data_IF_008631198522
#
_entry.id   IF_008631198522
#
_cell.length_a   1.000
_cell.length_b   1.000
_cell.length_c   1.000
_cell.angle_alpha   90.00
_cell.angle_beta   90.00
_cell.angle_gamma   90.00
#
_symmetry.space_group_name_H-M   'P 1'
#
loop_
_entity.id
_entity.type
_entity.pdbx_description
1 polymer ?
#
# COMPACT_ATOMS: atom_id res chain seq x y z
N UNK A 1 8.20 -22.74 -10.40
CA UNK A 1 8.03 -21.60 -10.27
C UNK A 1 7.15 -20.54 -10.61
N UNK A 2 6.57 -20.75 -12.13
CA UNK A 2 5.23 -20.14 -13.09
C UNK A 2 3.77 -20.50 -12.18
N UNK A 3 3.55 -21.78 -11.48
CA UNK A 3 2.13 -21.95 -10.64
C UNK A 3 2.31 -21.15 -9.05
N UNK A 4 3.75 -21.26 -8.36
CA UNK A 4 3.96 -20.31 -7.34
C UNK A 4 3.70 -18.70 -7.38
N UNK A 5 3.86 -18.36 -8.59
CA UNK A 5 3.73 -16.53 -9.14
C UNK A 5 2.43 -16.52 -9.63
N UNK A 6 1.79 -17.59 -10.15
CA UNK A 6 0.26 -17.34 -10.15
C UNK A 6 -0.69 -18.09 -9.24
N UNK A 7 0.08 -18.49 -8.24
CA UNK A 7 -1.04 -17.84 -7.16
C UNK A 7 -1.09 -17.01 -6.22
N UNK A 8 0.78 -16.97 -5.93
CA UNK A 8 1.00 -15.77 -4.96
C UNK A 8 -0.04 -14.63 -5.89
N UNK A 9 0.21 -14.06 -7.20
CA UNK A 9 -0.65 -13.09 -7.96
C UNK A 9 -2.03 -13.49 -7.67
N UNK A 10 -3.07 -14.78 -7.18
CA UNK A 10 -4.23 -14.29 -6.72
C UNK A 10 -4.49 -14.62 -5.42
N UNK A 11 -3.57 -14.52 -4.61
CA UNK A 11 -3.48 -14.25 -3.31
C UNK A 11 -3.50 -13.09 -3.01
N UNK A 12 -2.71 -12.06 -3.98
CA UNK A 12 -2.70 -10.50 -3.72
C UNK A 12 -4.00 -9.97 -4.08
N UNK A 13 -4.44 -10.25 -5.47
CA UNK A 13 -5.89 -9.73 -5.80
C UNK A 13 -6.66 -10.37 -5.14
N UNK A 14 -6.85 -11.34 -4.65
CA UNK A 14 -8.31 -11.00 -4.07
C UNK A 14 -8.18 -10.28 -2.46
N UNK A 15 -7.13 -10.86 -1.74
CA UNK A 15 -6.69 -9.44 -0.84
C UNK A 15 -6.76 -8.43 -0.68
N UNK A 16 -7.12 -7.50 -2.27
CA UNK A 16 -6.93 -5.80 -2.43
C UNK A 16 -8.49 -6.35 -2.01
N UNK A 17 -9.73 -7.09 -2.48
CA UNK A 17 -10.62 -6.06 -1.63
C UNK A 17 -11.12 -6.20 -0.54
N UNK A 18 -10.52 -7.68 0.07
CA UNK A 18 -10.40 -7.76 1.39
C UNK A 18 -9.95 -6.15 2.27
N UNK A 19 -8.52 -5.78 1.74
CA UNK A 19 -7.97 -4.40 2.13
C UNK A 19 -9.23 -3.23 1.75
N UNK A 20 -10.01 -3.21 0.03
CA UNK A 20 -10.27 -2.07 0.44
C UNK A 20 -12.02 -2.13 0.94
N UNK A 21 -12.17 -3.01 1.46
CA UNK A 21 -13.27 -3.14 2.48
C UNK A 21 -13.15 -3.21 4.21
N UNK A 22 -11.73 -3.64 4.29
CA UNK A 22 -11.25 -3.38 5.85
C UNK A 22 -10.97 -1.46 5.77
N UNK A 23 -10.20 -0.55 4.85
CA UNK A 23 -10.16 0.45 4.38
C UNK A 23 -11.04 1.53 4.35
N UNK A 24 -12.68 0.58 4.20
CA UNK A 24 -13.63 2.03 3.68
C UNK A 24 -14.36 2.44 4.78
N UNK A 25 -14.00 1.75 5.99
CA UNK A 25 -14.56 3.24 6.75
C UNK A 25 -13.57 4.26 6.91
N UNK A 26 -12.53 4.32 6.52
CA UNK A 26 -11.30 5.53 6.55
C UNK A 26 -12.28 6.61 5.56
N UNK A 27 -12.95 6.23 4.66
CA UNK A 27 -12.88 6.80 3.77
C UNK A 27 -13.24 8.28 3.89
N UNK A 28 -12.84 9.77 3.86
CA UNK A 28 -13.84 11.14 4.13
C UNK A 28 -14.82 11.76 3.24
N UNK A 29 -15.93 11.80 3.46
CA UNK A 29 -16.94 12.37 1.85
C UNK A 29 -17.29 11.36 1.15
N UNK A 30 -16.74 11.63 0.32
CA UNK A 30 -17.03 11.50 -1.07
C UNK A 30 -15.82 10.51 -1.96
N UNK A 31 -14.64 10.87 -1.21
CA UNK A 31 -13.10 9.81 -1.15
C UNK A 31 -13.32 8.89 -1.76
N UNK A 32 -12.34 7.94 -2.94
CA UNK A 32 -12.63 6.65 -3.42
C UNK A 32 -11.42 6.00 -3.65
N UNK A 33 -11.31 4.81 -3.73
CA UNK A 33 -10.29 4.05 -3.81
C UNK A 33 -9.94 3.66 -5.83
N UNK A 34 -9.04 4.46 -5.93
CA UNK A 34 -8.89 4.38 -7.48
C UNK A 34 -7.52 3.35 -8.22
N UNK A 35 -6.47 3.32 -6.90
CA UNK A 35 -5.57 2.34 -7.50
C UNK A 35 -4.39 1.39 -6.08
N UNK A 36 -4.19 0.69 -6.67
CA UNK A 36 -3.64 -0.39 -6.04
C UNK A 36 -2.31 -0.44 -5.88
N UNK A 37 -1.03 -1.02 -4.80
CA UNK A 37 -0.31 -1.91 -5.07
C UNK A 37 -0.55 -2.73 -3.69
N UNK A 38 0.54 -3.90 -3.88
CA UNK A 38 0.33 -4.66 -3.18
C UNK A 38 1.85 -5.61 -2.63
N UNK A 39 2.03 -6.22 -1.40
CA UNK A 39 3.40 -6.62 -0.81
C UNK A 39 3.11 -7.24 -0.26
N UNK A 40 4.83 -7.68 0.35
CA UNK A 40 4.95 -8.23 1.79
C UNK A 40 5.60 -7.49 2.67
N UNK A 41 6.08 -7.53 3.67
CA UNK A 41 7.06 -6.79 4.40
C UNK A 41 8.38 -7.39 4.50
N UNK A 42 9.50 -6.63 4.54
CA UNK A 42 10.89 -7.18 4.75
C UNK A 42 11.28 -7.96 5.78
N UNK A 43 10.46 -7.47 6.83
CA UNK A 43 10.84 -8.34 8.38
C UNK A 43 10.43 -9.48 8.69
N UNK A 44 9.13 -9.69 8.55
CA UNK A 44 8.34 -11.34 8.96
C UNK A 44 8.22 -11.70 7.63
N UNK A 45 8.35 -13.00 7.68
CA UNK A 45 8.55 -14.26 6.79
C UNK A 45 6.79 -13.52 6.04
N UNK A 46 6.90 -14.23 4.83
CA UNK A 46 6.48 -14.44 3.63
C UNK A 46 4.63 -14.57 4.42
N UNK A 47 4.10 -14.41 5.19
CA UNK A 47 2.90 -14.30 5.74
C UNK A 47 2.15 -12.61 5.63
N UNK A 48 2.97 -12.20 6.15
CA UNK A 48 2.38 -10.59 6.36
C UNK A 48 2.42 -9.59 5.26
N UNK A 49 1.48 -8.94 4.80
CA UNK A 49 0.57 -8.49 3.64
C UNK A 49 0.83 -7.12 3.74
N UNK A 50 0.96 -6.43 2.97
CA UNK A 50 0.76 -5.25 2.74
C UNK A 50 0.31 -4.84 1.11
N UNK A 51 -1.12 -3.60 1.75
CA UNK A 51 -2.04 -2.88 0.71
C UNK A 51 -1.78 -1.93 0.64
N UNK A 52 -1.32 -1.50 -0.02
CA UNK A 52 -1.32 0.41 -0.06
C UNK A 52 -2.42 0.56 -1.23
N UNK A 53 -3.29 1.32 -0.89
CA UNK A 53 -4.44 1.62 -1.56
C UNK A 53 -4.31 3.37 -2.21
N UNK A 54 -4.60 3.76 -3.04
CA UNK A 54 -5.34 5.47 -2.87
C UNK A 54 -5.85 5.74 -3.43
N UNK A 55 -6.54 6.93 -2.88
CA UNK A 55 -7.33 7.48 -3.19
C UNK A 55 -6.86 9.31 -3.31
N UNK A 56 -8.12 10.14 -4.21
CA UNK A 56 -7.22 11.39 -4.73
C UNK A 56 -6.66 12.09 -3.22
N UNK A 57 -7.27 11.54 -2.10
CA UNK A 57 -6.47 12.60 -1.00
C UNK A 57 -5.94 11.88 -0.09
N UNK A 58 -5.94 10.74 -0.19
CA UNK A 58 -5.00 9.94 1.15
C UNK A 58 -4.13 8.65 0.24
N UNK A 59 -3.06 7.85 0.97
CA UNK A 59 -2.74 6.56 0.96
C UNK A 59 -3.03 6.02 2.29
N UNK A 60 -3.76 4.66 1.78
CA UNK A 60 -4.21 3.81 2.41
C UNK A 60 -3.47 2.59 3.06
N UNK A 61 -2.82 2.58 4.17
CA UNK A 61 -1.72 1.49 3.97
C UNK A 61 -2.33 0.57 4.79
N UNK A 62 -2.95 -0.64 4.25
CA UNK A 62 -3.63 -2.16 5.05
C UNK A 62 -2.50 -3.05 5.62
N UNK A 63 -2.73 -3.53 6.93
CA UNK A 63 -1.18 -4.58 6.54
C UNK A 63 -1.56 -5.73 7.64
N UNK A 64 -1.25 -7.12 7.67
CA UNK A 64 -1.41 -7.81 8.65
C UNK A 64 -1.32 -9.04 7.98
N UNK A 65 -1.41 -10.35 9.26
CA UNK A 65 -1.52 -11.67 9.07
C UNK A 65 -2.69 -12.46 9.70
N UNK A 66 -3.35 -13.42 9.33
CA UNK A 66 -5.05 -13.60 9.45
C UNK A 66 -5.32 -13.70 11.34
N UNK A 67 -4.28 -12.79 12.13
CA UNK A 67 -5.14 -12.89 13.63
C UNK A 67 -4.93 -11.10 13.26
N UNK A 68 -3.91 -10.48 12.82
CA UNK A 68 -3.71 -9.13 13.56
C UNK A 68 -3.74 -8.16 12.17
N UNK A 69 -4.62 -7.44 11.59
CA UNK A 69 -4.63 -6.58 10.59
C UNK A 69 -5.37 -5.05 10.83
N UNK A 70 -4.11 -4.19 10.73
CA UNK A 70 -4.29 -2.98 10.58
C UNK A 70 -4.76 -1.87 9.12
N UNK A 71 -5.49 -1.04 9.11
CA UNK A 71 -5.70 -0.18 8.43
C UNK A 71 -5.95 1.02 8.63
N UNK A 72 -4.66 2.44 8.15
CA UNK A 72 -4.69 3.69 8.07
C UNK A 72 -4.68 4.21 6.92
N UNK A 73 -5.42 5.86 7.32
CA UNK A 73 -5.52 6.88 6.32
C UNK A 73 -4.30 7.62 6.52
N UNK A 74 -3.88 7.73 5.70
CA UNK A 74 -2.64 8.92 5.88
C UNK A 74 -2.51 9.50 4.87
N UNK A 75 -2.95 10.86 5.22
CA UNK A 75 -3.01 12.44 4.33
C UNK A 75 -1.35 12.23 3.21
N UNK A 76 -1.88 12.93 2.24
CA UNK A 76 -0.40 13.14 1.62
C UNK A 76 0.38 14.17 2.32
N UNK A 77 0.21 15.40 3.04
CA UNK A 77 0.69 16.25 3.72
C UNK A 77 1.11 15.55 4.99
N UNK A 78 0.75 14.19 5.65
CA UNK A 78 1.36 13.81 6.57
C UNK A 78 2.51 12.91 6.01
N UNK A 79 2.81 12.31 4.68
CA UNK A 79 4.07 11.75 4.34
C UNK A 79 5.36 12.87 4.66
N UNK A 80 6.14 12.56 4.69
CA UNK A 80 7.81 12.93 4.75
C UNK A 80 8.09 12.65 4.00
N UNK A 81 8.42 11.68 3.05
CA UNK A 81 8.59 10.84 2.33
C UNK A 81 8.42 9.54 1.41
N UNK A 82 8.68 9.31 -0.05
CA UNK A 82 7.87 7.95 -0.36
C UNK A 82 9.07 8.00 -1.41
N UNK A 83 9.46 6.28 -1.01
CA UNK A 83 11.38 5.68 -2.50
C UNK A 83 10.24 4.57 -2.96
N UNK A 84 11.09 4.86 -4.23
CA UNK A 84 10.37 3.01 -4.90
C UNK A 84 11.41 2.88 -5.72
N UNK A 85 12.02 1.47 -5.47
CA UNK A 85 13.51 1.10 -6.04
C UNK A 85 13.07 -0.15 -6.43
N UNK A 86 13.29 -0.13 -7.93
CA UNK A 86 13.29 -1.61 -8.63
C UNK A 86 14.29 -2.56 -8.86
N UNK A 87 14.01 -3.61 -8.39
CA UNK A 87 15.15 -4.50 -8.78
C UNK A 87 15.10 -5.34 -10.29
N UNK A 88 16.27 -5.08 -11.04
CA UNK A 88 16.14 -5.69 -12.52
C UNK A 88 15.91 -6.89 -12.41
N UNK A 89 16.72 -7.98 -11.51
CA UNK A 89 16.72 -9.14 -10.48
C UNK A 89 15.70 -9.72 -10.29
N UNK A 90 14.95 -9.32 -9.59
CA UNK A 90 14.32 -9.71 -9.10
C UNK A 90 13.18 -10.77 -9.83
N UNK A 91 12.25 -11.44 -9.60
CA UNK A 91 11.59 -12.39 -10.47
C UNK A 91 10.29 -12.43 -9.67
N UNK A 92 10.14 -12.23 -8.28
CA UNK A 92 8.86 -11.79 -7.70
C UNK A 92 9.04 -10.39 -6.85
N UNK A 93 7.57 -9.35 -6.46
CA UNK A 93 7.60 -8.11 -6.18
C UNK A 93 8.62 -7.40 -6.45
N UNK A 94 8.93 -6.97 -7.89
CA UNK A 94 10.82 -6.65 -7.97
C UNK A 94 10.57 -4.79 -7.67
N UNK A 95 9.57 -4.31 -6.08
CA UNK A 95 9.75 -2.94 -6.58
C UNK A 95 10.02 -3.49 -4.40
N UNK A 96 10.56 -2.20 -4.27
CA UNK A 96 10.80 -2.09 -3.11
C UNK A 96 10.00 -0.41 -2.80
N UNK A 97 9.29 -0.77 -1.66
CA UNK A 97 8.64 0.30 -1.74
C UNK A 97 9.12 1.15 0.15
N UNK A 98 9.20 2.77 0.36
CA UNK A 98 9.58 2.90 1.31
C UNK A 98 8.77 4.14 1.65
N UNK A 99 7.85 3.69 2.97
CA UNK A 99 7.03 5.37 3.15
C UNK A 99 7.82 5.41 4.34
N UNK A 100 8.16 7.20 4.77
CA UNK A 100 8.82 8.49 5.93
C UNK A 100 7.45 8.82 5.69
N UNK A 101 6.89 8.54 7.24
CA UNK A 101 5.34 9.45 7.75
C UNK A 101 6.36 10.92 8.91
N UNK A 102 5.71 12.09 8.45
CA UNK A 102 6.44 12.61 9.73
C UNK A 102 5.80 12.86 10.93
N UNK A 103 6.28 12.11 12.13
CA UNK A 103 5.84 12.37 13.17
C UNK A 103 5.06 13.04 13.81
N UNK A 104 5.26 13.99 13.77
CA UNK A 104 4.05 15.43 13.82
C UNK A 104 4.01 16.04 12.67
N UNK A 105 3.01 17.33 13.00
CA UNK A 105 2.59 18.46 11.74
C UNK A 105 1.44 17.77 11.25
N UNK A 106 1.06 18.36 9.95
CA UNK A 106 -0.08 18.34 9.01
C UNK A 106 -0.61 17.35 8.73
N UNK A 107 -1.93 17.10 8.55
CA UNK A 107 -2.93 15.53 8.44
C UNK A 107 -2.80 14.85 9.28
N UNK A 108 -4.17 14.64 9.25
CA UNK A 108 -4.68 13.90 10.63
C UNK A 108 -4.84 12.11 10.53
N UNK A 109 -4.47 11.82 10.58
CA UNK A 109 -4.02 9.96 10.09
C UNK A 109 -5.11 9.35 10.95
N UNK A 110 -5.90 8.51 10.24
CA UNK A 110 -7.02 8.31 10.82
C UNK A 110 -6.60 6.43 10.83
N UNK A 111 -7.24 5.50 12.37
CA UNK A 111 -7.22 4.27 12.07
C UNK A 111 -8.56 3.63 12.56
N UNK A 112 -8.75 2.69 12.43
CA UNK A 112 -9.90 1.88 12.94
C UNK A 112 -10.21 1.85 14.33
N UNK A 113 -11.08 2.19 14.62
CA UNK A 113 -11.41 1.99 16.15
C UNK A 113 -11.77 0.76 16.93
N UNK A 114 -10.78 -0.56 17.04
CA UNK A 114 -11.44 -1.65 17.22
C UNK A 114 -11.86 -2.03 18.04
N UNK A 115 -12.36 -0.89 19.40
CA UNK A 115 -12.49 -1.13 20.65
C UNK A 115 -14.18 -0.57 20.49
N UNK A 116 -14.54 0.50 19.69
CA UNK A 116 -16.06 0.79 19.96
C UNK A 116 -16.61 -0.11 19.80
N UNK A 117 -18.08 -0.08 20.81
CA UNK A 117 -18.94 -0.98 20.68
C UNK A 117 -20.11 -0.59 19.58
N UNK A 118 -20.04 -0.65 18.23
CA UNK A 118 -21.01 0.02 17.38
C UNK A 118 -22.49 -0.79 18.01
N UNK A 119 -22.49 -1.54 18.82
CA UNK A 119 -24.06 -2.09 18.96
C UNK A 119 -24.96 -3.29 18.19
N UNK A 120 -23.61 -3.47 17.33
CA UNK A 120 -24.28 -4.36 15.79
C UNK A 120 -22.51 -5.07 15.64
N UNK A 121 -22.13 -6.30 15.70
CA UNK A 121 -21.09 -7.04 16.01
C UNK A 121 -21.23 -7.32 14.24
N UNK A 122 -21.58 -7.17 13.64
CA UNK A 122 -21.20 -7.13 12.10
C UNK A 122 -21.57 -5.96 11.15
N UNK A 123 -21.34 -4.36 11.98
CA UNK A 123 -20.85 -3.36 11.13
C UNK A 123 -19.46 -3.26 11.80
N UNK A 124 -18.68 -2.65 10.43
CA UNK A 124 -17.11 -2.45 10.45
C UNK A 124 -17.14 -1.51 11.97
N UNK A 125 -15.94 -1.33 12.34
CA UNK A 125 -15.07 -0.51 13.42
C UNK A 125 -15.24 0.96 12.91
N UNK A 126 -15.72 2.34 13.62
CA UNK A 126 -15.62 3.24 13.35
C UNK A 126 -14.58 3.79 13.18
N UNK A 127 -13.88 4.99 12.08
CA UNK A 127 -12.99 5.74 12.03
C UNK A 127 -12.71 6.65 13.12
N UNK A 128 -11.52 6.58 14.00
CA UNK A 128 -10.84 7.19 15.24
C UNK A 128 -9.38 7.59 14.84
N UNK A 129 -9.13 9.37 14.92
CA UNK A 129 -7.76 9.85 14.85
C UNK A 129 -6.83 9.08 15.48
N UNK A 130 -5.80 9.03 15.09
CA UNK A 130 -4.69 8.40 15.70
C UNK A 130 -4.05 9.14 16.75
N UNK A 131 -3.70 9.06 17.77
CA UNK A 131 -2.93 9.90 18.89
C UNK A 131 -1.98 10.60 18.57
N UNK A 132 -1.04 11.82 19.42
CA UNK A 132 0.07 11.73 18.79
C UNK A 132 1.11 10.85 19.24
N UNK A 133 1.44 10.21 20.61
CA UNK A 133 1.94 8.86 20.53
C UNK A 133 2.24 7.66 19.22
N UNK A 134 0.95 7.24 19.23
CA UNK A 134 0.72 6.56 17.82
C UNK A 134 1.04 6.86 16.59
N UNK A 135 0.67 8.26 16.10
CA UNK A 135 1.52 8.77 15.42
C UNK A 135 3.74 8.41 15.32
N UNK A 136 3.80 8.71 16.04
CA UNK A 136 5.26 9.01 16.65
C UNK A 136 5.44 7.36 16.54
N UNK A 137 5.02 6.78 16.68
CA UNK A 137 5.05 5.05 16.92
C UNK A 137 5.22 4.37 15.81
N UNK A 138 4.06 4.77 14.73
CA UNK A 138 3.58 4.22 13.09
C UNK A 138 5.07 5.02 12.43
N UNK A 139 5.58 6.53 12.61
CA UNK A 139 6.21 6.93 11.74
C UNK A 139 7.93 6.13 12.21
N UNK A 140 8.10 5.47 13.41
CA UNK A 140 9.13 4.55 13.45
C UNK A 140 8.83 2.97 12.94
N UNK A 141 7.93 2.66 12.48
CA UNK A 141 7.25 1.54 11.63
C UNK A 141 7.38 0.64 13.10
N UNK A 142 6.72 0.68 14.40
CA UNK A 142 6.85 -0.06 15.22
C UNK A 142 5.63 -0.72 15.61
N UNK A 143 4.48 -0.41 14.87
CA UNK A 143 3.03 -0.86 14.83
C UNK A 143 2.79 -0.99 13.49
N UNK A 144 2.91 -0.78 12.34
CA UNK A 144 2.54 -1.42 11.24
C UNK A 144 4.29 -1.46 10.12
N UNK A 145 4.55 -1.65 9.50
CA UNK A 145 5.63 -1.82 8.77
C UNK A 145 5.44 -1.10 7.32
N UNK A 146 6.26 -0.35 7.40
CA UNK A 146 6.35 1.37 6.44
C UNK A 146 7.05 0.60 5.26
N UNK A 147 7.86 -0.33 4.91
CA UNK A 147 8.59 -0.78 4.03
C UNK A 147 8.23 -2.24 3.65
N UNK A 148 8.10 -2.55 2.15
CA UNK A 148 7.61 -3.64 1.62
C UNK A 148 8.40 -4.04 0.23
N UNK A 149 8.47 -5.23 -0.14
CA UNK A 149 8.81 -5.94 -1.25
C UNK A 149 7.00 -5.57 -2.03
N UNK A 150 6.71 -5.18 -3.27
CA UNK A 150 6.01 -5.09 -3.73
C UNK A 150 5.65 -5.22 -5.53
N UNK A 151 4.53 -5.29 -5.76
CA UNK A 151 3.96 -5.25 -7.11
C UNK A 151 3.19 -4.11 -7.28
N UNK A 152 4.18 -3.22 -8.00
CA UNK A 152 3.94 -1.58 -7.85
C UNK A 152 3.32 -1.17 -9.69
N UNK A 153 2.11 -1.34 -9.89
CA UNK A 153 1.52 -0.98 -11.15
C UNK A 153 2.08 0.27 -11.65
N UNK A 154 2.41 0.55 -12.96
CA UNK A 154 2.39 1.70 -13.74
C UNK A 154 1.87 2.63 -12.91
N UNK A 155 -0.11 2.26 -13.40
CA UNK A 155 -0.60 2.89 -13.29
C UNK A 155 -0.78 3.72 -11.76
N UNK A 156 -0.24 2.67 -10.69
CA UNK A 156 -0.10 3.45 -9.58
C UNK A 156 0.97 4.14 -9.27
N UNK A 157 2.72 3.70 -9.72
CA UNK A 157 3.55 4.63 -9.77
C UNK A 157 3.09 6.28 -10.19
N UNK A 158 2.41 6.29 -10.99
CA UNK A 158 1.68 7.58 -12.08
C UNK A 158 0.68 8.43 -10.97
N UNK A 159 -0.04 7.64 -10.61
CA UNK A 159 -0.90 8.43 -9.74
C UNK A 159 -0.30 8.90 -8.28
N UNK A 160 0.60 8.36 -7.68
CA UNK A 160 1.13 8.44 -6.35
C UNK A 160 2.09 9.44 -6.81
N UNK A 161 2.79 9.62 -7.91
CA UNK A 161 3.79 11.08 -8.38
C UNK A 161 2.81 11.72 -8.04
N UNK A 162 1.70 12.47 -8.90
CA UNK A 162 1.01 13.16 -9.30
C UNK A 162 0.03 13.75 -8.14
N UNK A 163 0.18 12.74 -6.85
CA UNK A 163 -0.33 12.92 -5.55
C UNK A 163 0.55 13.76 -4.68
N UNK A 164 1.96 12.84 -4.77
CA UNK A 164 2.87 13.70 -3.94
C UNK A 164 3.34 14.57 -4.55
N UNK A 165 3.65 15.24 -5.67
CA UNK A 165 3.84 16.13 -6.47
C UNK A 165 2.47 17.47 -5.98
N UNK A 166 1.13 16.87 -6.19
CA UNK A 166 0.43 18.07 -5.37
C UNK A 166 0.41 18.22 -4.10
N UNK A 167 1.06 17.75 -3.19
CA UNK A 167 1.00 17.85 -1.87
C UNK A 167 2.08 18.21 -1.34
N UNK A 168 3.27 18.34 -2.47
CA UNK A 168 4.80 19.65 -2.10
C UNK A 168 5.19 18.25 -1.38
N UNK A 169 5.03 16.67 -1.53
CA UNK A 169 5.80 16.07 -0.83
C UNK A 169 6.89 15.13 -1.79
N UNK A 170 8.19 14.93 -1.42
CA UNK A 170 8.93 14.42 -1.95
C UNK A 170 9.18 12.83 -2.45
N UNK A 171 9.14 12.25 -3.79
CA UNK A 171 8.41 10.96 -4.46
C UNK A 171 10.02 10.61 -5.24
N UNK A 172 10.44 9.59 -4.66
CA UNK A 172 11.68 9.15 -5.14
C UNK A 172 11.39 7.56 -6.12
N UNK A 173 11.56 7.77 -7.33
CA UNK A 173 11.33 6.30 -7.99
C UNK A 173 12.74 5.68 -8.79
N UNK A 174 13.42 4.77 -8.60
CA UNK A 174 14.58 4.35 -9.75
C UNK A 174 14.09 3.09 -10.03
N UNK A 175 15.07 2.96 -11.18
CA UNK A 175 14.58 1.81 -11.77
C UNK A 175 13.22 1.91 -12.72
N UNK A 176 12.59 2.77 -12.85
CA UNK A 176 11.39 3.02 -13.70
C UNK A 176 11.29 2.54 -15.14
N UNK A 177 12.48 3.07 -15.99
CA UNK A 177 12.64 2.61 -17.34
C UNK A 177 12.84 1.26 -17.52
N UNK A 178 13.30 0.75 -16.56
CA UNK A 178 14.20 -0.77 -16.23
C UNK A 178 12.89 -1.62 -16.72
N UNK A 179 11.69 -1.52 -15.61
CA UNK A 179 10.45 -1.73 -15.06
C UNK A 179 9.63 -1.64 -16.61
N UNK A 180 9.74 -0.64 -17.01
CA UNK A 180 8.82 -0.60 -17.90
C UNK A 180 9.52 -1.36 -19.55
N UNK A 181 10.50 -1.46 -19.92
CA UNK A 181 11.41 -2.25 -20.52
C UNK A 181 10.60 -3.64 -20.37
N UNK A 182 11.00 -4.00 -18.95
CA UNK A 182 10.88 -5.85 -19.17
C UNK A 182 9.43 -5.69 -19.38
N UNK A 183 8.39 -4.91 -18.48
CA UNK A 183 7.14 -5.40 -18.90
C UNK A 183 6.40 -5.05 -20.41
N UNK A 184 6.70 -4.42 -20.88
CA UNK A 184 7.04 -4.74 -22.16
C UNK A 184 7.19 -5.96 -23.04
N UNK A 185 8.83 -6.00 -22.74
CA UNK A 185 8.83 -7.78 -22.99
C UNK A 185 8.38 -8.72 -22.55
N UNK A 186 7.98 -8.82 -21.39
CA UNK A 186 6.80 -9.85 -21.38
C UNK A 186 5.32 -9.74 -21.70
N UNK A 187 4.75 -8.81 -22.15
CA UNK A 187 3.85 -8.71 -23.15
C UNK A 187 3.80 -9.64 -24.70
N UNK A 188 5.23 -8.87 -24.66
CA UNK A 188 5.14 -9.74 -26.41
C UNK A 188 5.24 -10.95 -26.30
N UNK A 189 6.01 -11.39 -25.49
CA UNK A 189 6.41 -12.89 -25.31
C UNK A 189 4.91 -13.09 -25.36
N UNK A 190 3.56 -12.91 -24.20
CA UNK A 190 2.36 -13.44 -24.08
C UNK A 190 1.63 -13.47 -25.09
N UNK A 191 2.00 -12.83 -26.32
CA UNK A 191 1.24 -12.46 -27.78
C UNK A 191 1.83 -13.12 -29.00
N UNK A 192 2.60 -13.54 -28.74
CA UNK A 192 3.52 -14.55 -29.80
C UNK A 192 2.20 -15.85 -29.14
N UNK A 193 1.89 -16.38 -30.70
CA UNK A 193 1.12 -17.85 -30.38
C UNK A 193 2.27 -18.86 -30.27
N UNK A 194 2.04 -20.05 -30.21
CA UNK A 194 3.09 -20.87 -29.87
C UNK A 194 2.98 -21.98 -31.27
N UNK A 195 4.23 -21.31 -31.97
CA UNK A 195 4.30 -22.21 -33.08
C UNK A 195 4.47 -23.96 -32.61
#
# INVERSE_FOLDING_TARGET
MALLDTFKEKVLDLGRSEARAKARPLLVGDERFDRSAAGLDRRLHETFVLFWLLSDRALFLVAGTGGDDFALRIPFEALEEVSMDFDENATFLPWYLRIAILPEGPGEIATLDEEADTGNPLAPPPSRPVTAEERRRIARGEVVPLSGFAAVPKKFRTALSRRMELAGRPLTVTGAEAADRQWRAKRRRRQRPSR
#
